data_IF_489817863172
#
_entry.id   IF_489817863172
#
_cell.length_a   1.000
_cell.length_b   1.000
_cell.length_c   1.000
_cell.angle_alpha   90.00
_cell.angle_beta   90.00
_cell.angle_gamma   90.00
#
_symmetry.space_group_name_H-M   'P 1'
#
loop_
_entity.id
_entity.type
_entity.pdbx_description
1 polymer ?
#
# COMPACT_ATOMS: atom_id res chain seq x y z
N UNK A 1 -5.31 -7.16 21.53
CA UNK A 1 -6.48 -7.99 20.79
C UNK A 1 -6.47 -7.52 19.85
N UNK A 2 -7.69 -8.38 18.72
CA UNK A 2 -7.59 -8.07 17.71
C UNK A 2 -8.13 -6.29 17.33
N UNK A 3 -8.30 -5.76 18.14
CA UNK A 3 -8.66 -4.55 18.03
C UNK A 3 -7.35 -3.32 17.88
N UNK A 4 -6.06 -4.15 18.90
CA UNK A 4 -4.70 -3.06 19.07
C UNK A 4 -4.40 -3.32 17.59
N UNK A 5 -4.16 -4.58 17.05
CA UNK A 5 -3.63 -4.95 15.51
C UNK A 5 -4.03 -4.04 15.20
N UNK A 6 -5.67 -3.64 14.71
CA UNK A 6 -6.61 -2.88 13.85
C UNK A 6 -5.80 -1.46 13.68
N UNK A 7 -5.57 -0.68 15.23
CA UNK A 7 -5.62 0.29 15.74
C UNK A 7 -3.72 0.69 14.70
N UNK A 8 -2.91 -0.45 15.39
CA UNK A 8 -1.73 -0.24 14.37
C UNK A 8 -1.46 -0.16 13.50
N UNK A 9 -2.01 -1.12 12.57
CA UNK A 9 -2.39 -0.66 10.97
C UNK A 9 -2.91 0.11 10.69
N UNK A 10 -4.01 0.52 11.05
CA UNK A 10 -4.56 1.74 10.50
C UNK A 10 -3.79 3.29 10.94
N UNK A 11 -3.17 2.92 11.69
CA UNK A 11 -1.92 4.12 12.13
C UNK A 11 -0.49 4.16 11.32
N UNK A 12 -0.33 3.08 10.92
CA UNK A 12 1.21 2.78 9.90
C UNK A 12 0.61 2.76 9.00
N UNK A 13 -0.62 2.70 7.99
CA UNK A 13 -0.43 2.19 6.66
C UNK A 13 -0.55 3.19 5.60
N UNK A 14 -1.11 4.65 6.19
CA UNK A 14 -0.19 5.72 5.60
C UNK A 14 1.00 6.34 5.67
N UNK A 15 2.04 6.06 6.68
CA UNK A 15 3.14 6.15 6.27
C UNK A 15 3.63 4.99 5.51
N UNK A 16 3.11 3.66 5.39
CA UNK A 16 3.44 2.51 4.39
C UNK A 16 3.45 3.35 2.88
N UNK A 17 2.59 3.66 2.59
CA UNK A 17 2.30 4.43 1.76
C UNK A 17 2.91 5.67 1.09
N UNK A 18 3.31 6.39 2.31
CA UNK A 18 4.49 7.60 1.93
C UNK A 18 5.60 7.27 1.38
N UNK A 19 6.32 6.00 2.34
CA UNK A 19 7.61 5.77 2.09
C UNK A 19 7.32 4.51 0.78
N UNK A 20 6.47 4.16 0.03
CA UNK A 20 6.37 3.43 -1.05
C UNK A 20 6.18 4.87 -1.92
N UNK A 21 5.67 5.77 -2.06
CA UNK A 21 5.57 6.80 -2.70
C UNK A 21 7.00 7.69 -2.70
N UNK A 22 7.68 7.53 -1.82
CA UNK A 22 9.34 8.05 -1.89
C UNK A 22 9.89 7.45 -2.41
N UNK A 23 9.96 6.00 -1.92
CA UNK A 23 10.94 5.14 -2.79
C UNK A 23 10.30 5.10 -4.49
N UNK A 24 9.65 5.20 -5.05
CA UNK A 24 9.19 5.26 -6.74
C UNK A 24 9.37 6.77 -6.86
N UNK A 25 8.98 7.48 -6.20
CA UNK A 25 9.66 9.11 -6.35
C UNK A 25 11.20 9.07 -6.63
N UNK A 26 11.96 8.19 -5.73
CA UNK A 26 13.90 8.15 -6.01
C UNK A 26 13.83 7.46 -7.16
N UNK A 27 13.03 6.24 -7.35
CA UNK A 27 13.43 5.69 -8.78
C UNK A 27 13.68 6.52 -10.15
N UNK A 28 13.08 7.79 -10.12
CA UNK A 28 12.97 8.73 -11.42
C UNK A 28 14.09 9.56 -11.00
N UNK A 29 15.29 9.62 -9.62
CA UNK A 29 16.10 10.18 -9.80
C UNK A 29 17.37 9.28 -9.40
N UNK A 30 17.10 7.65 -9.32
CA UNK A 30 18.10 7.03 -9.03
C UNK A 30 17.81 5.81 -9.64
N UNK A 31 17.69 5.02 -10.66
CA UNK A 31 17.08 3.67 -11.63
C UNK A 31 17.50 2.61 -10.57
N UNK A 32 18.52 2.39 -10.63
CA UNK A 32 19.38 0.91 -10.04
C UNK A 32 18.80 0.51 -8.66
N UNK A 33 19.00 1.31 -7.79
CA UNK A 33 19.53 0.51 -6.43
C UNK A 33 17.86 0.69 -5.89
N UNK A 34 16.94 1.80 -6.17
CA UNK A 34 15.44 2.13 -5.57
C UNK A 34 14.45 1.39 -6.02
N UNK A 35 14.27 1.03 -7.52
CA UNK A 35 13.93 0.26 -8.20
C UNK A 35 14.09 -1.50 -7.28
N UNK A 36 14.99 -1.99 -7.00
CA UNK A 36 15.34 -3.06 -6.15
C UNK A 36 14.05 -2.77 -4.69
N UNK A 37 14.03 -1.72 -4.46
CA UNK A 37 13.55 -1.77 -2.67
C UNK A 37 11.58 -1.04 -3.27
N UNK A 38 11.75 -0.46 -4.41
CA UNK A 38 10.20 0.46 -4.05
C UNK A 38 9.16 -1.16 -4.54
N UNK A 39 9.83 -1.78 -5.66
CA UNK A 39 8.35 -2.85 -6.04
C UNK A 39 8.15 -3.53 -4.68
N UNK A 40 8.99 -4.37 -4.20
CA UNK A 40 8.83 -5.32 -2.98
C UNK A 40 8.14 -4.37 -1.97
N UNK A 41 8.77 -3.85 -1.50
CA UNK A 41 8.08 -2.53 -0.20
C UNK A 41 6.88 -2.26 -1.02
N UNK A 42 6.29 -1.45 -2.10
CA UNK A 42 5.25 -1.70 -2.35
C UNK A 42 3.95 -2.71 -1.88
N UNK A 43 4.66 -4.13 -2.82
CA UNK A 43 3.83 -5.28 -2.62
C UNK A 43 3.98 -5.18 -0.89
N UNK A 44 4.70 -5.49 -0.23
CA UNK A 44 4.36 -5.26 1.56
C UNK A 44 3.78 -4.73 1.83
N UNK A 45 3.11 -3.88 1.81
CA UNK A 45 2.43 -2.57 2.02
C UNK A 45 1.20 -3.04 1.33
N UNK A 46 0.92 -3.17 0.13
CA UNK A 46 -0.06 -3.69 -0.06
C UNK A 46 -1.14 -4.86 0.25
N UNK A 47 0.15 -5.91 0.45
CA UNK A 47 -0.27 -7.04 1.15
C UNK A 47 -0.85 -7.03 2.46
N UNK A 48 0.01 -5.98 3.33
CA UNK A 48 -0.60 -5.83 4.86
C UNK A 48 -2.32 -4.92 4.54
N UNK A 49 -1.98 -3.98 3.83
CA UNK A 49 -3.69 -3.59 3.73
C UNK A 49 -4.18 -4.24 3.12
N UNK A 50 -4.29 -5.16 2.20
CA UNK A 50 -5.81 -6.58 1.82
C UNK A 50 -5.55 -7.26 3.29
N UNK A 51 -4.80 -7.62 3.90
CA UNK A 51 -5.00 -8.32 5.03
C UNK A 51 -5.73 -7.41 6.36
N UNK A 52 -5.15 -6.17 6.41
CA UNK A 52 -6.39 -5.08 7.12
C UNK A 52 -7.43 -5.09 6.82
N UNK A 53 -8.04 -5.04 5.28
CA UNK A 53 -9.44 -4.82 5.20
C UNK A 53 -10.15 -6.20 5.66
N UNK A 54 -9.22 -7.62 5.05
CA UNK A 54 -10.26 -8.70 5.56
C UNK A 54 -10.27 -8.58 7.14
N UNK A 55 -9.33 -8.36 7.77
CA UNK A 55 -9.75 -8.68 9.46
C UNK A 55 -10.74 -7.44 9.76
N UNK A 56 -10.80 -6.54 8.97
CA UNK A 56 -11.53 -5.59 9.96
C UNK A 56 -12.96 -6.03 9.24
N UNK A 57 -13.41 -6.12 7.94
CA UNK A 57 -14.59 -7.13 7.12
C UNK A 57 -15.07 -8.13 8.25
N UNK A 58 -14.26 -8.91 8.66
CA UNK A 58 -14.84 -10.24 9.49
C UNK A 58 -14.73 -9.75 11.23
N UNK A 59 -14.24 -8.67 11.43
CA UNK A 59 -13.92 -8.23 13.11
C UNK A 59 -15.82 -7.19 13.11
N UNK A 60 -15.95 -6.61 12.14
CA UNK A 60 -17.16 -5.34 12.50
C UNK A 60 -18.05 -5.30 11.01
N UNK A 61 -17.98 -6.40 10.45
CA UNK A 61 -19.04 -6.87 9.39
C UNK A 61 -19.52 -5.35 9.12
N UNK A 62 -18.47 -4.47 8.31
CA UNK A 62 -18.52 -3.38 7.72
C UNK A 62 -17.69 -3.35 6.45
N UNK A 63 -17.50 -2.39 5.92
CA UNK A 63 -16.38 -1.98 4.61
C UNK A 63 -16.05 -1.07 5.23
N UNK A 64 -14.16 -1.32 4.91
CA UNK A 64 -13.02 -0.05 5.54
C UNK A 64 -13.48 0.87 4.69
N UNK A 65 -14.53 2.01 5.13
CA UNK A 65 -14.60 3.04 3.87
C UNK A 65 -15.37 4.30 5.43
N UNK A 66 -15.42 3.91 6.28
CA UNK A 66 -16.29 4.65 7.53
C UNK A 66 -15.73 6.03 7.59
N UNK A 67 -14.73 6.01 7.40
CA UNK A 67 -13.92 7.76 7.52
C UNK A 67 -12.73 7.67 6.78
N UNK A 68 -12.71 9.07 6.51
CA UNK A 68 -11.50 10.02 5.39
C UNK A 68 -10.39 9.17 5.64
N UNK A 69 -9.92 8.61 7.05
CA UNK A 69 -8.20 7.83 6.94
C UNK A 69 -8.24 6.70 6.28
N UNK A 70 -9.29 5.70 6.39
CA UNK A 70 -9.60 4.77 5.84
C UNK A 70 -10.38 4.55 4.41
N UNK A 71 -10.51 5.88 3.89
CA UNK A 71 -11.19 6.49 2.46
C UNK A 71 -9.84 6.63 1.68
N UNK A 72 -8.68 7.38 2.02
CA UNK A 72 -7.63 7.93 1.61
C UNK A 72 -6.45 6.43 1.57
N UNK A 73 -6.51 5.32 2.47
CA UNK A 73 -5.46 4.59 2.24
C UNK A 73 -5.82 3.80 1.57
N UNK A 74 -7.58 3.31 1.50
CA UNK A 74 -7.86 2.17 0.59
C UNK A 74 -7.90 3.43 -1.03
N UNK A 75 -8.11 4.41 -0.94
CA UNK A 75 -7.71 5.14 -2.72
C UNK A 75 -5.91 4.63 -2.71
N UNK A 76 -4.96 5.15 -1.64
CA UNK A 76 -3.73 4.63 -1.86
C UNK A 76 -3.91 2.86 -2.30
N UNK A 77 -4.19 2.57 -1.75
CA UNK A 77 -4.03 0.34 -2.08
C UNK A 77 -4.55 0.62 -3.52
N UNK A 78 -5.67 1.17 -4.05
CA UNK A 78 -5.83 0.71 -5.11
C UNK A 78 -5.56 1.84 -6.26
N UNK A 79 -4.73 2.76 -6.19
CA UNK A 79 -3.61 2.81 -6.81
C UNK A 79 -2.65 2.10 -7.09
N UNK A 80 -2.04 2.10 -5.50
CA UNK A 80 -0.91 1.18 -5.96
C UNK A 80 -0.92 -0.53 -6.68
N UNK A 81 -2.03 -0.98 -6.28
CA UNK A 81 -1.91 -2.39 -7.10
C UNK A 81 -2.39 -2.17 -8.28
N UNK A 82 -2.92 -1.03 -8.94
CA UNK A 82 -3.15 -0.95 -10.18
C UNK A 82 -1.39 -1.01 -10.95
N UNK A 83 -0.89 0.40 -10.12
CA UNK A 83 0.44 0.30 -10.31
C UNK A 83 1.36 -0.77 -10.61
N UNK A 84 1.30 -1.55 -9.41
CA UNK A 84 2.07 -3.34 -9.82
C UNK A 84 1.62 -4.06 -10.38
N UNK A 85 0.26 -4.18 -10.79
CA UNK A 85 0.28 -4.80 -11.95
C UNK A 85 0.36 -4.39 -13.51
N UNK A 86 0.44 -2.94 -13.57
CA UNK A 86 1.09 -2.68 -14.84
C UNK A 86 2.15 -2.85 -14.58
N UNK A 87 2.92 -2.59 -14.04
CA UNK A 87 4.79 -2.48 -13.66
C UNK A 87 4.74 -4.26 -14.17
N UNK A 88 4.04 -5.23 -13.57
CA UNK A 88 4.29 -6.92 -13.41
C UNK A 88 3.65 -6.73 -15.34
N UNK A 89 2.64 -6.57 -15.75
CA UNK A 89 2.38 -6.92 -16.96
C UNK A 89 3.72 -6.10 -17.70
N UNK A 90 3.99 -5.10 -17.64
CA UNK A 90 4.65 -4.18 -18.91
C UNK A 90 6.61 -5.09 -18.64
N UNK A 91 6.95 -5.43 -17.62
CA UNK A 91 8.07 -6.24 -17.46
C UNK A 91 9.06 -5.22 -16.97
N UNK A 92 8.85 -3.90 -17.26
CA UNK A 92 9.42 -2.46 -16.72
C UNK A 92 9.25 -1.91 -15.92
N UNK A 93 10.31 -1.93 -14.79
CA UNK A 93 10.06 -1.14 -13.38
C UNK A 93 10.32 0.34 -13.73
N UNK A 94 10.83 0.72 -15.03
CA UNK A 94 10.68 2.19 -15.32
C UNK A 94 9.74 3.81 -15.09
N UNK A 95 8.28 2.48 -15.96
CA UNK A 95 7.20 3.75 -16.19
C UNK A 95 6.33 4.11 -14.46
N UNK A 96 7.48 5.33 -14.06
CA UNK A 96 6.71 6.36 -13.42
C UNK A 96 6.18 7.02 -14.47
#
# INVERSE_FOLDING_TARGET
>A
TVDTTLAILNGFLPLGYLAAMVAYLGVFTEKTALERVATPLTWGVVLIHAAYLMLEAVAFRHVPVANTWESLTFIAFAMALVYLVLEWRQGERSTG
#
